data_IF_768782736220
#
_entry.id   IF_768782736220
#
_cell.length_a   1.000
_cell.length_b   1.000
_cell.length_c   1.000
_cell.angle_alpha   90.00
_cell.angle_beta   90.00
_cell.angle_gamma   90.00
#
_symmetry.space_group_name_H-M   'P 1'
#
loop_
_entity.id
_entity.type
_entity.pdbx_description
1 polymer ?
#
# COMPACT_ATOMS: atom_id res chain seq x y z
N UNK A 1 19.35 21.02 40.82
CA UNK A 1 20.46 20.91 40.80
C UNK A 1 21.04 19.66 39.52
N UNK A 2 20.52 19.44 38.68
CA UNK A 2 20.92 18.55 37.32
C UNK A 2 21.25 19.40 36.10
N UNK A 3 22.74 18.95 35.63
CA UNK A 3 23.83 20.11 34.28
C UNK A 3 22.97 19.40 33.48
N UNK A 4 22.61 19.88 32.36
CA UNK A 4 22.29 20.02 30.68
C UNK A 4 23.65 19.21 30.39
N UNK A 5 23.80 18.70 29.64
CA UNK A 5 24.87 17.93 28.83
C UNK A 5 24.43 18.25 27.36
N UNK A 6 25.17 19.18 26.77
CA UNK A 6 25.10 19.52 25.30
C UNK A 6 24.87 17.85 24.19
N UNK A 7 24.02 18.02 23.17
CA UNK A 7 24.67 16.97 22.20
C UNK A 7 25.24 17.86 21.33
N UNK A 8 26.25 17.87 21.34
CA UNK A 8 27.15 18.02 19.53
C UNK A 8 27.82 16.68 19.08
N UNK A 9 27.86 16.87 17.50
CA UNK A 9 28.53 15.81 16.86
C UNK A 9 28.16 14.38 16.59
N UNK A 10 27.38 14.44 15.69
CA UNK A 10 27.41 13.19 14.59
C UNK A 10 27.37 13.91 12.98
N UNK A 11 28.65 14.74 12.68
CA UNK A 11 28.81 14.76 10.95
C UNK A 11 29.63 13.89 10.45
N UNK A 12 28.83 12.78 9.97
CA UNK A 12 29.85 11.89 9.09
C UNK A 12 29.28 11.82 7.66
N UNK A 13 30.71 12.23 6.56
CA UNK A 13 30.49 12.61 5.35
C UNK A 13 29.80 11.36 4.55
N UNK A 14 28.59 11.49 4.07
CA UNK A 14 28.07 11.23 2.87
C UNK A 14 28.65 11.54 1.41
N UNK A 15 29.89 10.45 0.89
CA UNK A 15 30.19 10.35 -0.15
C UNK A 15 29.63 10.44 -1.54
N UNK A 16 29.52 11.27 -1.76
CA UNK A 16 28.68 11.35 -3.32
C UNK A 16 29.76 10.54 -4.17
N UNK A 17 29.21 9.72 -5.02
CA UNK A 17 29.68 8.51 -6.28
C UNK A 17 28.72 9.57 -7.16
N UNK A 18 29.85 11.04 -7.80
CA UNK A 18 29.36 11.24 -9.07
C UNK A 18 30.13 10.26 -10.34
N UNK A 19 28.76 9.59 -10.99
CA UNK A 19 29.22 9.22 -12.23
C UNK A 19 28.38 9.56 -13.89
N UNK A 20 28.73 10.54 -13.92
CA UNK A 20 27.95 10.82 -15.42
C UNK A 20 27.12 10.41 -16.30
N UNK A 21 26.11 11.13 -16.43
CA UNK A 21 25.80 11.59 -17.78
C UNK A 21 24.66 12.86 -17.51
N UNK A 22 25.11 13.61 -18.19
CA UNK A 22 23.84 15.24 -18.06
C UNK A 22 22.91 15.24 -18.70
N UNK A 23 21.67 15.11 -17.67
CA UNK A 23 20.72 16.19 -18.00
C UNK A 23 20.35 17.21 -17.13
N UNK A 24 20.50 18.42 -17.89
CA UNK A 24 20.00 19.50 -17.08
C UNK A 24 18.87 19.65 -16.13
N UNK A 25 19.42 19.13 -14.88
CA UNK A 25 18.28 19.10 -13.85
C UNK A 25 18.26 20.77 -13.10
N UNK A 26 18.26 21.59 -13.48
CA UNK A 26 18.39 23.39 -12.93
C UNK A 26 16.47 23.10 -13.15
N UNK A 27 16.17 23.28 -12.04
CA UNK A 27 14.58 23.90 -12.02
C UNK A 27 13.58 23.20 -11.43
N UNK A 28 13.36 21.87 -10.81
CA UNK A 28 12.96 20.84 -10.68
C UNK A 28 12.72 21.09 -9.00
N UNK A 29 11.57 20.86 -8.52
CA UNK A 29 10.99 21.03 -6.89
C UNK A 29 12.30 19.50 -6.43
N UNK A 30 12.62 19.21 -4.96
CA UNK A 30 12.86 18.04 -4.67
C UNK A 30 11.66 17.28 -4.53
N UNK A 31 10.73 17.28 -4.56
CA UNK A 31 9.55 16.45 -4.53
C UNK A 31 9.10 15.75 -5.87
N UNK A 32 9.64 16.71 -6.92
CA UNK A 32 9.46 16.21 -8.06
C UNK A 32 10.84 15.44 -9.00
N UNK A 33 12.23 15.88 -8.04
CA UNK A 33 13.04 15.16 -8.38
C UNK A 33 12.92 13.51 -6.92
N UNK A 34 12.29 13.36 -6.42
CA UNK A 34 12.10 12.25 -5.61
C UNK A 34 10.89 11.20 -6.54
N UNK A 35 9.94 11.65 -6.95
CA UNK A 35 8.35 11.25 -7.74
C UNK A 35 9.22 10.64 -9.17
N UNK A 36 10.54 11.57 -9.98
CA UNK A 36 10.72 10.73 -11.16
C UNK A 36 12.02 9.66 -10.66
N UNK A 37 12.50 9.53 -9.98
CA UNK A 37 13.04 8.63 -9.20
C UNK A 37 12.69 7.71 -8.72
N UNK A 38 11.62 7.77 -8.08
CA UNK A 38 10.53 6.54 -8.42
C UNK A 38 9.84 6.10 -9.11
N UNK A 39 9.70 6.60 -10.15
CA UNK A 39 9.11 6.44 -11.54
C UNK A 39 10.04 5.33 -12.17
N UNK A 40 11.22 6.53 -12.21
CA UNK A 40 12.46 5.84 -13.31
C UNK A 40 13.21 4.42 -12.84
N UNK A 41 13.20 4.28 -11.28
CA UNK A 41 13.40 2.89 -10.43
C UNK A 41 12.48 2.00 -10.97
N UNK A 42 11.17 1.83 -11.37
CA UNK A 42 9.85 1.68 -11.57
C UNK A 42 10.06 0.93 -13.04
N UNK A 43 10.67 1.43 -13.69
CA UNK A 43 10.79 1.47 -15.48
C UNK A 43 11.70 0.72 -16.00
N UNK A 44 13.00 0.16 -14.87
CA UNK A 44 13.57 -0.48 -15.37
C UNK A 44 13.64 -1.86 -14.19
N UNK A 45 13.40 -1.87 -13.16
CA UNK A 45 13.57 -3.19 -12.43
C UNK A 45 12.29 -3.85 -13.55
N UNK A 46 12.85 -5.28 -13.60
CA UNK A 46 11.55 -6.49 -14.66
C UNK A 46 10.74 -6.24 -13.04
N UNK A 47 9.67 -6.24 -12.98
CA UNK A 47 8.63 -6.28 -11.80
C UNK A 47 8.45 -7.66 -11.31
N UNK A 48 9.08 -8.43 -10.28
CA UNK A 48 8.59 -10.04 -9.70
C UNK A 48 7.13 -9.90 -9.36
N UNK A 49 7.18 -11.82 -9.80
CA UNK A 49 5.48 -11.96 -10.09
C UNK A 49 5.21 -11.57 -8.74
N UNK A 50 3.71 -11.17 -8.65
CA UNK A 50 2.99 -10.69 -7.95
C UNK A 50 2.21 -11.58 -7.69
N UNK A 51 1.82 -12.12 -6.20
CA UNK A 51 0.95 -13.03 -5.91
C UNK A 51 -0.86 -12.05 -5.25
N UNK A 52 -1.36 -12.42 -5.87
CA UNK A 52 -3.08 -11.95 -5.24
C UNK A 52 -3.65 -13.35 -4.33
N UNK A 53 -4.02 -12.59 -3.56
CA UNK A 53 -4.43 -13.96 -1.88
C UNK A 53 -6.04 -13.72 -2.51
N UNK A 54 -6.69 -14.09 -2.61
CA UNK A 54 -8.27 -14.32 -2.64
C UNK A 54 -8.80 -15.45 -1.27
N UNK A 55 -9.21 -14.96 -0.19
CA UNK A 55 -9.93 -15.84 0.79
C UNK A 55 -11.18 -15.74 0.70
N UNK A 56 -11.78 -17.33 -0.13
CA UNK A 56 -13.05 -17.81 -0.32
C UNK A 56 -13.84 -18.04 1.23
N UNK A 57 -14.58 -17.62 1.78
CA UNK A 57 -15.68 -17.95 2.79
C UNK A 57 -16.53 -19.02 2.35
N UNK A 58 -17.48 -19.07 3.69
CA UNK A 58 -18.50 -19.93 3.22
C UNK A 58 -19.58 -19.46 2.50
N UNK A 59 -20.41 -19.61 1.55
CA UNK A 59 -20.96 -19.50 0.62
C UNK A 59 -20.88 -18.33 -0.28
N UNK A 60 -20.61 -17.41 -0.88
CA UNK A 60 -20.22 -16.28 -1.91
C UNK A 60 -19.58 -15.38 -0.76
N UNK A 61 -19.06 -15.32 0.38
CA UNK A 61 -18.50 -14.37 1.24
C UNK A 61 -16.99 -15.13 0.95
N UNK A 62 -16.28 -13.56 0.49
CA UNK A 62 -14.72 -13.36 -0.17
C UNK A 62 -14.05 -12.30 0.56
N UNK A 63 -12.97 -12.22 0.86
CA UNK A 63 -11.97 -11.36 1.33
C UNK A 63 -10.86 -10.85 0.17
N UNK A 64 -10.25 -10.17 -0.60
CA UNK A 64 -9.48 -9.97 -1.27
C UNK A 64 -8.49 -9.11 -0.71
N UNK A 65 -7.50 -8.34 -2.14
CA UNK A 65 -7.01 -7.40 -1.92
C UNK A 65 -7.90 -6.03 -1.97
N UNK A 66 -8.97 -6.16 -3.11
CA UNK A 66 -9.61 -4.50 -2.93
C UNK A 66 -10.62 -4.17 -1.75
N UNK A 67 -10.72 -5.28 -1.00
CA UNK A 67 -11.38 -4.89 0.03
C UNK A 67 -10.38 -4.22 1.33
N UNK A 68 -9.00 -5.18 1.27
CA UNK A 68 -8.01 -4.97 1.49
C UNK A 68 -7.86 -3.45 1.73
N UNK A 69 -7.22 -3.02 0.04
CA UNK A 69 -6.97 -1.66 -0.14
C UNK A 69 -7.89 -0.41 0.13
N UNK A 70 -9.14 -0.91 0.18
CA UNK A 70 -10.12 -0.09 0.44
C UNK A 70 -9.95 0.98 2.32
N UNK A 71 -9.84 -0.36 3.23
CA UNK A 71 -9.72 0.04 4.47
C UNK A 71 -8.69 0.80 4.54
N UNK A 72 -6.98 -0.06 3.77
CA UNK A 72 -5.66 0.72 4.29
C UNK A 72 -6.06 2.51 3.56
N UNK A 73 -6.70 2.73 2.66
CA UNK A 73 -7.56 3.97 1.77
C UNK A 73 -7.88 4.96 3.08
N UNK A 74 -9.36 4.00 3.46
CA UNK A 74 -10.05 4.86 4.66
C UNK A 74 -9.28 4.99 6.06
N UNK A 75 -8.07 4.27 6.37
CA UNK A 75 -7.14 4.56 7.32
C UNK A 75 -5.85 5.53 6.94
N UNK A 76 -5.72 6.08 5.61
CA UNK A 76 -4.94 6.66 4.88
C UNK A 76 -5.51 8.38 5.35
N UNK A 77 -6.88 8.41 4.26
CA UNK A 77 -7.37 9.40 4.12
C UNK A 77 -9.16 9.81 4.73
N UNK A 78 -8.94 9.16 6.15
CA UNK A 78 -9.58 9.21 6.89
C UNK A 78 -11.59 9.60 6.66
N UNK A 79 -12.13 9.15 5.19
CA UNK A 79 -12.73 9.17 4.39
C UNK A 79 -13.22 8.17 3.60
N UNK A 80 -14.10 7.22 3.67
CA UNK A 80 -14.67 6.21 2.74
C UNK A 80 -15.09 7.04 1.32
N UNK A 81 -15.26 8.12 1.38
CA UNK A 81 -15.16 8.60 0.02
C UNK A 81 -14.13 9.23 -1.01
N UNK A 82 -12.85 9.88 -0.01
CA UNK A 82 -11.56 10.13 -0.44
C UNK A 82 -11.03 8.63 -0.69
N UNK A 83 -11.11 7.83 0.10
CA UNK A 83 -10.80 6.12 -0.26
C UNK A 83 -11.10 5.49 -1.39
N UNK A 84 -12.32 6.10 -1.45
CA UNK A 84 -12.89 5.30 -2.82
C UNK A 84 -12.87 6.20 -4.20
N UNK A 85 -12.32 7.22 -4.12
CA UNK A 85 -12.03 8.50 -4.69
C UNK A 85 -10.41 7.61 -5.11
N UNK A 86 -9.22 7.40 -4.13
CA UNK A 86 -8.19 6.98 -4.63
C UNK A 86 -8.09 5.98 -4.94
N UNK A 87 -9.02 4.97 -4.96
CA UNK A 87 -9.51 3.32 -5.71
C UNK A 87 -9.99 3.80 -7.33
N UNK A 88 -10.53 4.86 -7.59
CA UNK A 88 -11.02 5.07 -8.82
C UNK A 88 -12.42 4.50 -8.90
N UNK A 89 -13.41 4.84 -7.32
CA UNK A 89 -14.04 3.82 -7.71
C UNK A 89 -15.43 5.14 -7.21
N UNK A 90 -16.50 4.61 -7.37
CA UNK A 90 -17.57 5.57 -7.14
C UNK A 90 -17.88 5.20 -5.75
N UNK A 91 -18.60 6.61 -5.02
CA UNK A 91 -18.97 6.59 -3.49
C UNK A 91 -20.05 5.92 -2.99
N UNK A 92 -20.78 5.32 -3.86
CA UNK A 92 -21.71 4.09 -3.49
C UNK A 92 -20.94 2.90 -3.53
N UNK A 93 -19.87 2.55 -4.51
CA UNK A 93 -19.39 1.76 -4.56
C UNK A 93 -18.59 1.10 -3.26
N UNK A 94 -18.03 2.35 -2.63
CA UNK A 94 -17.18 2.54 -1.71
C UNK A 94 -17.64 1.73 -0.25
N UNK A 95 -19.26 2.24 -0.43
CA UNK A 95 -20.14 2.28 0.66
C UNK A 95 -20.70 0.94 0.40
N UNK A 96 -21.20 0.55 -0.49
CA UNK A 96 -21.32 -1.30 -0.43
C UNK A 96 -20.16 -2.25 -0.10
N UNK A 97 -18.84 -1.56 -0.89
CA UNK A 97 -17.71 -2.57 -0.13
C UNK A 97 -17.89 -2.72 1.42
N UNK A 98 -17.84 -1.69 2.33
CA UNK A 98 -17.76 -1.30 3.75
C UNK A 98 -18.94 -2.20 4.36
N UNK A 99 -20.01 -1.96 3.68
CA UNK A 99 -21.01 -2.93 3.97
C UNK A 99 -20.38 -4.60 3.88
N UNK A 100 -20.49 -4.42 2.71
CA UNK A 100 -20.23 -6.35 2.66
C UNK A 100 -19.22 -6.63 3.63
N UNK A 101 -17.86 -5.83 4.19
CA UNK A 101 -16.92 -6.18 4.93
C UNK A 101 -17.85 -6.41 6.14
N UNK A 102 -18.41 -5.84 6.44
CA UNK A 102 -19.13 -5.68 8.19
C UNK A 102 -19.62 -6.43 8.17
N UNK A 103 -20.40 -7.38 6.84
CA UNK A 103 -21.33 -8.68 6.62
C UNK A 103 -20.80 -9.66 6.59
N UNK A 104 -19.95 -9.52 5.78
CA UNK A 104 -18.64 -11.20 6.15
C UNK A 104 -18.30 -10.87 7.44
N UNK A 105 -18.13 -10.09 8.02
CA UNK A 105 -16.98 -10.27 9.28
C UNK A 105 -18.16 -10.42 10.13
N UNK A 106 -19.24 -9.70 10.49
CA UNK A 106 -19.92 -10.06 11.35
C UNK A 106 -19.83 -9.07 12.44
N UNK A 107 -19.12 -8.12 12.22
CA UNK A 107 -18.42 -7.12 13.15
C UNK A 107 -18.02 -5.96 12.15
N UNK A 108 -18.33 -4.49 12.54
CA UNK A 108 -18.15 -3.33 12.19
C UNK A 108 -16.53 -3.25 12.18
N UNK A 109 -16.25 -3.32 10.41
CA UNK A 109 -14.17 -2.73 10.32
C UNK A 109 -13.94 -1.43 10.30
N UNK A 110 -15.64 -0.80 10.07
CA UNK A 110 -15.15 1.19 9.89
C UNK A 110 -16.12 1.73 10.51
N UNK A 111 -16.08 2.61 11.21
CA UNK A 111 -16.73 3.75 12.23
C UNK A 111 -16.91 5.09 11.93
N UNK A 112 -17.81 5.65 11.87
CA UNK A 112 -18.01 6.91 11.18
C UNK A 112 -17.17 8.11 12.59
N UNK A 113 -16.36 9.03 12.13
CA UNK A 113 -15.71 9.55 12.98
C UNK A 113 -16.50 11.38 12.67
N UNK A 114 -16.57 11.72 14.39
CA UNK A 114 -18.09 13.16 14.64
C UNK A 114 -16.92 13.76 14.28
N UNK A 115 -16.45 15.11 13.87
CA UNK A 115 -15.92 16.07 13.72
C UNK A 115 -14.71 16.36 12.75
N UNK A 116 -14.96 16.90 11.76
CA UNK A 116 -14.04 17.26 10.73
C UNK A 116 -14.88 18.69 9.56
N UNK A 117 -13.89 19.18 9.27
CA UNK A 117 -14.73 20.93 8.59
C UNK A 117 -15.15 20.71 7.47
N UNK A 118 -15.60 19.58 6.70
CA UNK A 118 -16.37 19.31 6.27
C UNK A 118 -17.72 17.97 6.22
N UNK A 119 -17.58 17.24 6.85
CA UNK A 119 -18.88 16.56 7.86
C UNK A 119 -18.35 15.05 7.31
N UNK A 120 -18.06 14.21 8.39
CA UNK A 120 -18.50 12.72 7.78
C UNK A 120 -17.18 12.33 7.99
N UNK A 121 -16.23 11.90 8.97
CA UNK A 121 -15.06 11.10 8.35
C UNK A 121 -15.22 9.44 8.95
N UNK A 122 -14.20 9.05 8.38
CA UNK A 122 -14.57 7.35 9.10
C UNK A 122 -12.95 6.45 9.34
N UNK A 123 -12.74 6.27 10.48
CA UNK A 123 -12.00 5.18 10.50
C UNK A 123 -11.89 4.16 11.11
N UNK A 124 -11.01 3.07 10.74
CA UNK A 124 -10.76 1.43 11.12
C UNK A 124 -11.01 1.24 12.79
N UNK A 125 -11.78 0.22 13.02
CA UNK A 125 -12.13 -0.26 14.35
C UNK A 125 -10.89 -0.57 14.74
N UNK A 126 -10.82 -1.16 15.87
CA UNK A 126 -9.76 -2.16 16.71
C UNK A 126 -9.94 -3.55 15.42
N UNK A 127 -10.95 -3.86 15.08
CA UNK A 127 -11.08 -4.98 14.73
C UNK A 127 -10.89 -4.83 13.12
N UNK A 128 -11.05 -3.62 12.01
CA UNK A 128 -10.46 -3.14 10.87
C UNK A 128 -9.39 -3.47 10.75
N UNK A 129 -8.64 -3.06 11.49
CA UNK A 129 -6.88 -2.90 11.41
C UNK A 129 -6.59 -4.25 11.93
N UNK A 130 -6.95 -5.08 12.87
CA UNK A 130 -6.53 -6.23 13.17
C UNK A 130 -6.60 -7.34 11.37
N UNK A 131 -8.00 -7.11 11.05
CA UNK A 131 -8.22 -7.66 9.80
C UNK A 131 -7.17 -6.99 8.60
N UNK A 132 -6.77 -6.01 8.29
CA UNK A 132 -5.97 -5.79 7.62
C UNK A 132 -4.40 -6.40 7.72
N UNK A 133 -4.22 -6.06 8.99
CA UNK A 133 -3.05 -6.68 9.66
C UNK A 133 -2.69 -8.19 9.07
N UNK A 134 -3.88 -8.96 9.60
CA UNK A 134 -3.80 -10.47 9.26
C UNK A 134 -3.93 -10.95 8.06
N UNK A 135 -4.94 -10.13 6.97
CA UNK A 135 -4.42 -10.30 5.53
C UNK A 135 -3.09 -10.35 4.99
N UNK A 136 -2.56 -9.23 5.27
CA UNK A 136 -0.91 -8.83 4.77
C UNK A 136 -0.39 -9.87 5.51
N UNK A 137 -0.38 -10.22 6.67
CA UNK A 137 0.65 -11.67 7.26
C UNK A 137 -0.06 -12.68 5.75
N UNK A 138 -0.62 -12.98 6.08
CA UNK A 138 -1.46 -13.91 5.10
C UNK A 138 -0.62 -13.70 3.71
N UNK A 139 -0.64 -12.64 3.10
CA UNK A 139 -0.21 -12.21 1.72
C UNK A 139 1.24 -12.36 1.82
N UNK A 140 2.07 -11.93 2.79
CA UNK A 140 3.42 -12.03 2.80
C UNK A 140 4.22 -13.53 2.89
N UNK A 141 3.13 -14.28 4.17
CA UNK A 141 3.84 -15.74 3.95
C UNK A 141 3.47 -16.51 3.24
N UNK A 142 2.60 -16.56 1.92
CA UNK A 142 2.27 -16.96 0.98
C UNK A 142 3.19 -16.98 0.04
N UNK A 143 3.33 -15.46 -0.55
CA UNK A 143 4.44 -15.06 -1.33
C UNK A 143 5.70 -15.22 -1.08
N UNK A 144 6.09 -15.22 0.10
CA UNK A 144 7.30 -16.19 1.26
C UNK A 144 7.44 -17.61 0.28
N UNK A 145 6.41 -18.50 0.88
CA UNK A 145 6.52 -19.58 0.47
C UNK A 145 6.29 -20.15 -1.15
N UNK A 146 5.41 -19.62 -1.74
CA UNK A 146 5.72 -19.61 -3.11
C UNK A 146 6.68 -19.25 -4.09
N UNK A 147 7.56 -18.50 -3.83
CA UNK A 147 8.85 -17.30 -4.19
C UNK A 147 9.37 -18.28 -5.42
N UNK A 148 9.70 -19.58 -5.28
CA UNK A 148 10.47 -20.13 -6.08
C UNK A 148 9.75 -20.60 -7.36
N UNK A 149 8.62 -21.25 -7.07
CA UNK A 149 7.52 -21.77 -8.11
C UNK A 149 7.56 -20.10 -9.12
N UNK A 150 7.06 -19.24 -8.74
CA UNK A 150 6.64 -18.17 -9.13
C UNK A 150 8.07 -17.31 -10.02
N UNK A 151 9.25 -17.72 -9.29
CA UNK A 151 10.24 -17.38 -10.34
C UNK A 151 10.61 -18.57 -11.46
N UNK A 152 10.35 -19.78 -11.04
CA UNK A 152 10.48 -20.72 -12.25
C UNK A 152 9.74 -20.50 -13.10
N UNK A 153 7.97 -20.11 -13.08
CA UNK A 153 7.13 -19.90 -13.81
C UNK A 153 7.32 -18.66 -14.89
N UNK A 154 7.78 -17.37 -14.12
CA UNK A 154 8.32 -16.35 -14.92
C UNK A 154 9.58 -16.65 -15.71
N UNK A 155 9.97 -17.68 -15.42
CA UNK A 155 11.40 -18.09 -16.75
C UNK A 155 10.58 -18.81 -17.87
N UNK A 156 9.73 -19.93 -17.33
CA UNK A 156 8.98 -20.50 -18.21
C UNK A 156 7.83 -19.55 -19.65
N UNK A 157 7.34 -18.84 -19.20
CA UNK A 157 6.83 -17.68 -19.81
C UNK A 157 7.80 -17.11 -20.99
N UNK A 158 9.51 -16.43 -20.16
CA UNK A 158 10.05 -15.49 -20.90
C UNK A 158 10.99 -16.53 -22.23
N UNK A 159 11.05 -17.49 -21.66
CA UNK A 159 11.09 -18.62 -23.16
C UNK A 159 10.37 -18.69 -24.34
N UNK A 160 9.09 -19.12 -23.51
CA UNK A 160 8.27 -19.33 -24.56
C UNK A 160 7.42 -18.35 -25.62
N UNK A 161 7.84 -17.03 -25.00
CA UNK A 161 7.84 -15.64 -25.56
C UNK A 161 9.12 -15.65 -26.75
N UNK A 162 10.08 -16.33 -26.43
CA UNK A 162 11.50 -16.10 -27.47
C UNK A 162 11.34 -17.03 -28.79
N UNK A 163 10.63 -17.88 -28.65
CA UNK A 163 10.17 -18.87 -29.75
C UNK A 163 9.26 -18.46 -30.50
#
# INVERSE_FOLDING_TARGET
MYRATSVDEMTGPFRLFANGRGGNLAGRSPREQVIEQVMSSRAGAKSLPQLSVRIDLDGEDRIGPGKIQLLENIRAHGSISAAGRAMDMSYKRAWDLVDEINRICGHAAVEPQTGGKNGGGAMLTPFGAALVARYRKIERDAARAVRKELMALRGDIARSRKS
#
